data_IF_180077998180
#
_entry.id   IF_180077998180
#
_cell.length_a   1.000
_cell.length_b   1.000
_cell.length_c   1.000
_cell.angle_alpha   90.00
_cell.angle_beta   90.00
_cell.angle_gamma   90.00
#
_symmetry.space_group_name_H-M   'P 1'
#
loop_
_entity.id
_entity.type
_entity.pdbx_description
1 polymer ?
#
# COMPACT_ATOMS: atom_id res chain seq x y z
N UNK A 1 -8.48 -8.18 3.50
CA UNK A 1 -8.95 -9.93 3.84
C UNK A 1 -10.42 -10.55 2.93
N UNK A 2 -11.17 -9.92 3.27
CA UNK A 2 -12.96 -9.99 3.43
C UNK A 2 -12.99 -10.19 1.99
N UNK A 3 -12.35 -8.77 1.69
CA UNK A 3 -13.02 -8.41 0.09
C UNK A 3 -12.69 -8.97 -0.73
N UNK A 4 -11.43 -9.55 -0.69
CA UNK A 4 -10.76 -10.54 -1.70
C UNK A 4 -10.46 -12.22 -1.40
N UNK A 5 -11.19 -12.50 -0.32
CA UNK A 5 -11.17 -14.29 -0.39
C UNK A 5 -12.88 -14.50 -0.02
N UNK A 6 -13.79 -13.49 -0.69
CA UNK A 6 -15.36 -13.34 -0.46
C UNK A 6 -15.76 -13.89 1.41
N UNK A 7 -14.60 -14.31 2.39
CA UNK A 7 -15.35 -14.97 3.69
C UNK A 7 -14.75 -14.08 4.86
N UNK A 8 -15.40 -14.63 5.60
CA UNK A 8 -15.25 -13.90 6.88
C UNK A 8 -14.43 -14.18 7.73
N UNK A 9 -13.85 -13.26 8.84
CA UNK A 9 -12.75 -13.33 9.62
C UNK A 9 -12.38 -14.67 10.39
N UNK A 10 -13.37 -15.52 10.53
CA UNK A 10 -13.50 -16.70 11.42
C UNK A 10 -13.00 -17.87 10.17
N UNK A 11 -12.68 -18.10 8.46
CA UNK A 11 -12.72 -18.49 7.66
C UNK A 11 -11.27 -18.30 7.65
N UNK A 12 -10.81 -16.61 6.81
CA UNK A 12 -9.68 -16.16 6.31
C UNK A 12 -8.46 -16.25 7.39
N UNK A 13 -9.22 -16.19 8.79
CA UNK A 13 -8.11 -16.04 9.51
C UNK A 13 -7.40 -14.39 9.64
N UNK A 14 -7.98 -13.55 9.20
CA UNK A 14 -7.67 -12.18 9.49
C UNK A 14 -8.77 -11.08 10.08
N UNK A 15 -8.44 -11.49 11.84
CA UNK A 15 -9.47 -10.67 12.48
C UNK A 15 -9.13 -9.57 12.94
N UNK A 16 -7.96 -8.65 12.34
CA UNK A 16 -8.17 -7.45 12.57
C UNK A 16 -6.64 -6.74 11.75
N UNK A 17 -6.05 -5.48 11.69
CA UNK A 17 -4.43 -5.58 11.01
C UNK A 17 -3.61 -5.88 12.13
N UNK A 18 -3.84 -5.06 13.69
CA UNK A 18 -3.10 -5.74 14.84
C UNK A 18 -3.72 -6.86 15.49
N UNK A 19 -2.87 -8.06 16.02
CA UNK A 19 -3.48 -8.18 17.56
C UNK A 19 -2.32 -9.20 18.60
N UNK A 20 -2.69 -8.89 19.37
CA UNK A 20 -1.57 -9.74 20.63
C UNK A 20 -1.34 -10.93 20.58
N UNK A 21 0.23 -11.34 20.13
CA UNK A 21 -0.04 -12.97 19.92
C UNK A 21 0.26 -13.49 20.87
N UNK A 22 -0.78 -13.87 21.55
CA UNK A 22 -0.21 -15.30 22.81
C UNK A 22 0.98 -15.99 23.09
N UNK A 23 1.97 -16.44 22.02
CA UNK A 23 3.07 -16.96 22.07
C UNK A 23 4.52 -16.17 22.29
N UNK A 24 4.10 -15.23 21.44
CA UNK A 24 5.59 -14.02 21.53
C UNK A 24 5.15 -13.01 22.62
N UNK A 25 4.11 -13.13 23.04
CA UNK A 25 3.67 -11.54 23.95
C UNK A 25 3.73 -10.23 23.32
N UNK A 26 3.62 -10.12 22.38
CA UNK A 26 3.58 -9.19 21.30
C UNK A 26 2.69 -8.69 20.38
N UNK A 27 2.59 -7.48 20.26
CA UNK A 27 2.02 -7.31 18.95
C UNK A 27 2.13 -7.75 17.59
N UNK A 28 1.53 -8.52 16.89
CA UNK A 28 1.59 -8.90 15.46
C UNK A 28 0.73 -7.84 14.20
N UNK A 29 1.48 -7.44 13.22
CA UNK A 29 0.55 -7.51 12.05
C UNK A 29 0.10 -8.56 11.43
N UNK A 30 -1.11 -8.46 10.47
CA UNK A 30 -1.59 -9.42 10.25
C UNK A 30 -0.88 -9.91 8.70
N UNK A 31 -0.14 -9.47 8.58
CA UNK A 31 1.13 -10.31 7.44
C UNK A 31 2.44 -10.00 7.99
N UNK A 32 2.63 -9.86 9.47
CA UNK A 32 4.35 -10.53 9.69
C UNK A 32 4.78 -11.92 9.58
N UNK A 33 5.97 -12.27 8.74
CA UNK A 33 6.62 -13.51 8.19
C UNK A 33 7.97 -13.57 8.83
N UNK A 34 8.68 -13.92 9.92
CA UNK A 34 9.67 -13.57 9.79
C UNK A 34 10.81 -14.51 9.36
N UNK A 35 10.41 -15.20 8.27
CA UNK A 35 10.91 -16.21 7.07
C UNK A 35 10.88 -15.31 5.79
N UNK A 36 10.62 -14.18 5.63
CA UNK A 36 10.61 -13.41 4.42
C UNK A 36 11.30 -11.62 4.33
N UNK A 37 11.91 -11.97 3.92
CA UNK A 37 13.00 -10.53 4.64
C UNK A 37 11.72 -9.45 3.81
N UNK A 38 11.82 -8.02 3.86
CA UNK A 38 11.09 -6.79 3.46
C UNK A 38 12.53 -6.87 2.63
N UNK A 39 11.82 -5.68 1.48
CA UNK A 39 12.79 -5.07 0.22
C UNK A 39 12.66 -3.94 0.86
N UNK A 40 13.18 -2.87 1.05
CA UNK A 40 13.88 -1.13 1.52
C UNK A 40 13.03 -0.74 3.02
N UNK A 41 12.72 -2.13 3.80
CA UNK A 41 11.63 -2.12 5.20
C UNK A 41 12.70 -3.43 5.56
N UNK A 42 12.54 -3.01 6.94
CA UNK A 42 12.82 -3.95 7.83
C UNK A 42 12.09 -5.04 8.62
N UNK A 43 10.31 -4.59 7.63
CA UNK A 43 9.29 -5.31 8.39
C UNK A 43 9.25 -6.72 7.47
N UNK A 44 9.49 -7.62 8.02
CA UNK A 44 9.30 -9.01 7.41
C UNK A 44 8.01 -9.57 7.23
N UNK A 45 7.42 -9.73 6.02
CA UNK A 45 6.15 -9.75 5.37
C UNK A 45 5.61 -10.55 4.79
N UNK A 46 4.63 -11.76 4.68
CA UNK A 46 4.15 -11.98 3.67
C UNK A 46 2.58 -12.47 3.96
N UNK A 47 2.00 -13.35 3.72
CA UNK A 47 0.47 -13.18 3.15
C UNK A 47 0.04 -14.53 4.34
N UNK A 48 0.57 -15.33 5.04
CA UNK A 48 0.86 -16.28 5.13
C UNK A 48 -0.38 -17.04 6.85
N UNK A 49 -0.52 -15.84 7.42
CA UNK A 49 -1.39 -15.46 8.17
C UNK A 49 -3.30 -15.95 7.70
N UNK A 50 -3.25 -15.43 6.56
CA UNK A 50 -4.31 -16.09 5.45
C UNK A 50 -4.51 -17.27 5.29
N UNK A 51 -6.02 -17.81 5.27
CA UNK A 51 -5.96 -19.11 5.84
C UNK A 51 -6.72 -19.38 4.44
N UNK A 52 -7.34 -18.40 3.40
CA UNK A 52 -8.22 -19.28 2.27
C UNK A 52 -7.32 -18.20 0.84
N UNK A 53 -7.76 -18.73 -0.09
CA UNK A 53 -7.34 -18.32 -1.04
C UNK A 53 -8.07 -17.16 -1.89
N UNK A 54 -7.78 -15.91 -2.55
CA UNK A 54 -7.78 -14.84 -2.71
C UNK A 54 -8.59 -14.76 -4.28
N UNK A 55 -9.56 -13.85 -4.55
CA UNK A 55 -9.03 -14.00 -5.80
C UNK A 55 -8.08 -13.72 -6.70
N UNK A 56 -7.43 -12.75 -6.58
CA UNK A 56 -5.67 -13.39 -7.32
C UNK A 56 -5.33 -14.92 -7.59
N UNK A 57 -5.46 -15.49 -6.07
CA UNK A 57 -4.78 -16.77 -6.03
C UNK A 57 -5.59 -17.71 -7.19
N UNK A 58 -7.22 -17.53 -7.19
CA UNK A 58 -7.95 -18.76 -8.34
C UNK A 58 -7.67 -17.57 -9.40
N UNK A 59 -7.35 -16.24 -9.86
CA UNK A 59 -6.86 -16.34 -10.99
C UNK A 59 -5.77 -16.86 -11.60
N UNK A 60 -4.85 -17.18 -10.51
CA UNK A 60 -3.33 -17.56 -11.54
C UNK A 60 -3.89 -19.54 -11.48
N UNK A 61 -4.74 -19.92 -10.58
CA UNK A 61 -5.06 -21.53 -10.91
C UNK A 61 -5.74 -21.55 -12.12
N UNK A 62 -6.65 -20.58 -12.50
CA UNK A 62 -8.01 -20.95 -13.25
C UNK A 62 -6.83 -20.59 -15.19
N UNK A 63 -5.68 -19.61 -14.72
CA UNK A 63 -4.36 -19.37 -15.61
C UNK A 63 -3.69 -20.68 -16.02
N UNK A 64 -3.49 -21.45 -14.74
CA UNK A 64 -2.08 -22.22 -14.83
C UNK A 64 -1.08 -21.41 -14.41
N UNK A 65 -1.16 -20.41 -13.76
CA UNK A 65 -0.21 -19.42 -13.65
C UNK A 65 0.36 -18.47 -14.83
N UNK A 66 -0.02 -18.19 -15.50
CA UNK A 66 0.08 -17.58 -16.29
C UNK A 66 0.02 -16.17 -16.52
N UNK A 67 -1.23 -16.02 -15.57
CA UNK A 67 -1.85 -14.24 -15.14
C UNK A 67 -0.55 -13.52 -14.45
N UNK A 68 -0.23 -12.79 -14.83
CA UNK A 68 0.54 -11.61 -13.95
C UNK A 68 -0.80 -10.49 -12.84
N UNK A 69 0.42 -11.21 -11.69
CA UNK A 69 -0.77 -10.24 -10.05
C UNK A 69 0.17 -9.44 -9.52
N UNK A 70 -0.25 -8.13 -9.39
CA UNK A 70 0.31 -7.06 -8.80
C UNK A 70 -0.80 -6.45 -7.84
N UNK A 71 -0.31 -6.10 -7.19
CA UNK A 71 -0.81 -4.94 -5.59
C UNK A 71 0.27 -3.88 -5.08
N UNK A 72 -0.85 -2.80 -5.32
CA UNK A 72 0.24 -1.13 -4.95
C UNK A 72 -0.69 -0.63 -4.01
N UNK A 73 -0.74 -0.28 -2.49
CA UNK A 73 -1.45 0.14 -1.70
C UNK A 73 -0.45 1.23 -1.00
N UNK A 74 -1.21 2.27 -0.21
CA UNK A 74 -0.13 3.20 0.76
C UNK A 74 0.22 2.30 2.04
N UNK A 75 -0.33 0.92 2.22
CA UNK A 75 -0.67 0.55 3.99
C UNK A 75 -0.33 -1.13 3.36
N UNK A 76 0.85 -1.94 3.83
CA UNK A 76 1.69 -3.12 3.81
C UNK A 76 0.77 -4.47 3.36
N UNK A 77 -0.83 -4.13 4.67
CA UNK A 77 -1.41 -5.35 4.77
C UNK A 77 -2.28 -5.32 3.56
N UNK A 78 -2.41 -3.84 3.31
CA UNK A 78 -4.05 -3.79 2.20
C UNK A 78 -2.97 -4.33 0.90
N UNK A 79 -1.82 -3.93 0.43
CA UNK A 79 -1.03 -4.56 -0.44
C UNK A 79 -0.86 -6.09 -0.75
N UNK A 80 -0.28 -6.73 0.44
CA UNK A 80 -0.22 -7.94 0.47
C UNK A 80 -1.42 -9.22 0.06
N UNK A 81 -2.33 -8.46 1.52
CA UNK A 81 -4.16 -9.19 1.05
C UNK A 81 -4.56 -9.15 0.07
N UNK A 82 -4.51 -8.15 -0.99
CA UNK A 82 -4.82 -7.51 -2.23
C UNK A 82 -4.14 -8.97 -3.59
N UNK A 83 -3.19 -8.59 -3.21
CA UNK A 83 -2.18 -10.10 -3.74
C UNK A 83 -2.42 -11.03 -3.71
N UNK A 84 -2.38 -11.64 -2.46
CA UNK A 84 -2.91 -12.91 -2.01
C UNK A 84 -1.76 -13.88 -2.26
N UNK A 85 -1.67 -15.17 -2.32
CA UNK A 85 -0.65 -16.12 -1.81
C UNK A 85 0.32 -16.66 -3.15
N UNK A 86 -0.50 -16.59 -4.24
CA UNK A 86 0.02 -16.46 -5.52
C UNK A 86 0.83 -15.38 -6.33
N UNK A 87 0.56 -13.96 -5.97
CA UNK A 87 0.70 -13.19 -6.70
C UNK A 87 1.99 -12.65 -7.13
N UNK A 88 2.86 -11.76 -8.06
CA UNK A 88 3.66 -11.70 -8.86
C UNK A 88 4.59 -10.05 -7.98
N UNK A 89 3.85 -9.54 -7.75
CA UNK A 89 4.55 -8.20 -6.23
C UNK A 89 3.15 -7.69 -5.65
N UNK A 90 3.63 -7.35 -4.17
CA UNK A 90 2.92 -6.37 -3.42
C UNK A 90 3.50 -5.16 -2.98
N UNK A 91 3.10 -4.17 -2.91
CA UNK A 91 3.93 -2.79 -3.38
C UNK A 91 3.28 -2.24 -2.09
N UNK A 92 3.92 -1.37 -1.03
CA UNK A 92 3.71 -0.19 -0.35
C UNK A 92 4.84 0.53 0.35
N UNK A 93 4.22 2.08 0.65
CA UNK A 93 5.09 2.91 0.89
C UNK A 93 5.63 2.73 2.42
N UNK A 94 6.87 2.65 2.95
CA UNK A 94 7.45 2.91 4.20
C UNK A 94 7.45 3.87 4.86
N UNK A 95 6.42 4.20 5.58
CA UNK A 95 6.34 5.91 6.53
C UNK A 95 7.23 6.19 7.25
N UNK A 96 8.74 5.29 7.10
CA UNK A 96 9.90 5.92 7.86
C UNK A 96 10.60 6.95 6.58
N UNK A 97 11.14 5.96 5.50
CA UNK A 97 12.15 6.27 4.72
C UNK A 97 11.34 6.87 3.36
N UNK A 98 9.86 6.85 2.94
CA UNK A 98 9.29 7.60 1.87
C UNK A 98 9.77 6.94 0.85
N UNK A 99 10.23 5.57 0.68
CA UNK A 99 10.49 4.67 -0.34
C UNK A 99 9.65 3.33 -0.38
N UNK A 100 9.41 2.70 -1.60
CA UNK A 100 8.55 1.92 -1.75
C UNK A 100 9.06 0.56 -1.46
N UNK A 101 8.19 -0.50 -0.86
CA UNK A 101 8.74 -1.44 -0.36
C UNK A 101 8.13 -2.57 -0.81
N UNK A 102 8.41 -3.98 -1.11
CA UNK A 102 8.03 -5.37 -1.39
C UNK A 102 8.72 -6.37 0.20
N UNK A 103 8.38 -7.58 -0.75
CA UNK A 103 8.99 -8.63 0.42
C UNK A 103 9.33 -9.65 -0.52
N UNK A 104 10.34 -10.73 -0.33
CA UNK A 104 11.27 -11.50 -0.88
C UNK A 104 9.96 -12.41 -0.93
N UNK A 105 8.68 -12.47 -0.20
CA UNK A 105 7.70 -13.61 -0.64
C UNK A 105 7.76 -13.91 -1.69
N UNK A 106 7.55 -12.87 -2.47
CA UNK A 106 6.76 -12.82 -4.12
C UNK A 106 8.29 -13.20 -5.19
N UNK A 107 9.68 -12.96 -4.89
CA UNK A 107 10.34 -13.09 -5.03
C UNK A 107 11.35 -12.07 -5.58
N UNK A 108 11.75 -11.59 -6.67
CA UNK A 108 12.95 -10.71 -6.80
C UNK A 108 12.31 -9.17 -6.98
N UNK A 109 13.11 -8.23 -6.24
CA UNK A 109 12.34 -6.94 -6.37
C UNK A 109 12.49 -6.28 -7.82
N UNK A 110 11.07 -5.94 -8.27
CA UNK A 110 11.27 -5.55 -9.74
C UNK A 110 12.13 -4.25 -10.19
N UNK A 111 13.32 -4.57 -10.47
CA UNK A 111 14.40 -3.41 -11.49
C UNK A 111 13.58 -2.11 -11.56
N UNK A 112 12.41 -1.97 -12.35
CA UNK A 112 11.80 -0.52 -12.47
C UNK A 112 11.53 0.07 -11.04
N UNK A 113 11.12 -0.51 -10.15
CA UNK A 113 11.11 0.02 -8.17
C UNK A 113 12.01 0.43 -7.57
N UNK A 114 13.21 -0.26 -7.94
CA UNK A 114 14.27 0.07 -7.92
C UNK A 114 15.10 1.51 -7.91
N UNK A 115 14.73 1.33 -9.83
CA UNK A 115 15.06 3.09 -10.35
C UNK A 115 14.06 3.82 -9.95
N UNK A 116 12.72 3.53 -9.64
CA UNK A 116 11.55 4.75 -9.05
C UNK A 116 12.20 5.05 -7.53
N UNK A 117 12.80 3.93 -6.61
CA UNK A 117 12.99 4.38 -5.54
C UNK A 117 14.25 5.16 -5.07
N UNK A 118 15.38 4.94 -6.69
CA UNK A 118 16.63 6.20 -6.62
C UNK A 118 16.01 7.43 -6.87
N UNK A 119 15.17 7.54 -8.03
CA UNK A 119 15.28 8.44 -8.78
C UNK A 119 13.64 9.42 -8.59
N UNK A 120 12.46 8.69 -7.95
CA UNK A 120 11.29 9.45 -8.40
C UNK A 120 10.46 9.44 -6.88
N UNK A 121 11.19 8.55 -5.66
CA UNK A 121 10.14 8.50 -4.36
C UNK A 121 9.78 9.48 -4.04
N UNK A 122 9.15 9.45 -2.59
CA UNK A 122 8.54 10.66 -2.25
C UNK A 122 9.63 11.73 -1.66
N UNK A 123 10.59 10.84 -1.51
CA UNK A 123 12.17 11.78 -0.37
C UNK A 123 12.45 12.82 -1.03
N UNK A 124 12.37 12.63 -2.70
CA UNK A 124 13.09 13.61 -3.36
C UNK A 124 12.30 15.42 -3.54
N UNK A 125 11.17 14.77 -3.70
CA UNK A 125 9.30 15.59 -3.47
C UNK A 125 8.84 16.13 -2.25
N UNK A 126 9.38 15.38 -1.10
CA UNK A 126 8.26 15.97 0.11
C UNK A 126 8.31 17.37 0.34
N UNK A 127 9.63 17.97 0.36
CA UNK A 127 9.68 19.67 0.44
C UNK A 127 8.91 20.41 -0.25
N UNK A 128 8.41 19.99 -1.02
CA UNK A 128 7.57 21.19 -2.16
C UNK A 128 6.17 20.44 -2.21
N UNK A 129 6.09 19.26 -1.32
CA UNK A 129 4.32 19.00 -1.46
C UNK A 129 3.72 19.88 -0.30
N UNK A 130 2.45 20.51 -0.56
CA UNK A 130 1.61 21.23 -0.25
C UNK A 130 0.21 20.46 -0.13
N UNK A 131 -0.37 20.05 0.93
CA UNK A 131 -1.74 19.83 1.08
C UNK A 131 -2.67 20.77 1.03
N UNK A 132 -3.23 21.29 0.60
CA UNK A 132 -4.41 22.58 0.28
C UNK A 132 -5.72 22.21 0.02
N UNK A 133 -6.80 22.72 0.75
CA UNK A 133 -8.05 22.44 0.61
C UNK A 133 -8.57 22.61 -1.12
N UNK A 134 -9.19 21.18 -1.74
CA UNK A 134 -9.46 21.52 -2.82
C UNK A 134 -10.37 22.50 -3.69
N UNK A 135 -11.04 23.43 -2.46
CA UNK A 135 -11.88 24.52 -3.35
C UNK A 135 -11.36 25.45 -2.42
N UNK A 136 -11.48 26.75 -2.89
CA UNK A 136 -11.57 28.11 -2.18
C UNK A 136 -12.25 28.14 -0.60
N UNK A 137 -11.75 28.59 0.67
CA UNK A 137 -12.40 28.22 1.66
C UNK A 137 -13.70 28.86 1.95
N UNK A 138 -14.39 29.64 1.77
CA UNK A 138 -15.71 30.45 1.64
C UNK A 138 -16.52 29.09 0.70
N UNK A 139 -16.17 28.05 -0.08
CA UNK A 139 -16.94 27.07 -0.32
C UNK A 139 -17.52 26.41 0.66
N UNK A 140 -16.73 26.01 1.90
CA UNK A 140 -17.19 24.93 2.81
C UNK A 140 -17.89 26.00 3.65
N UNK A 141 -19.23 24.98 3.63
CA UNK A 141 -20.75 26.11 4.42
C UNK A 141 -19.88 25.49 6.09
N UNK A 142 -19.44 24.24 6.54
CA UNK A 142 -19.57 23.59 7.81
C UNK A 142 -18.25 24.52 8.55
N UNK A 143 -17.72 25.09 8.34
CA UNK A 143 -16.39 25.50 9.08
C UNK A 143 -16.77 26.59 10.07
N UNK A 144 -16.26 26.36 11.62
CA UNK A 144 -16.53 27.66 12.26
C UNK A 144 -15.80 28.92 11.57
N UNK A 145 -16.98 30.25 12.53
CA UNK A 145 -16.49 31.33 11.88
C UNK A 145 -15.58 31.59 12.36
N UNK A 146 -14.61 31.25 13.32
CA UNK A 146 -13.30 31.62 13.63
C UNK A 146 -12.20 30.91 12.95
N UNK A 147 -12.37 30.24 11.66
CA UNK A 147 -11.56 29.49 10.88
C UNK A 147 -11.77 30.11 9.61
N UNK A 148 -11.08 31.52 9.20
CA UNK A 148 -11.49 31.83 8.56
C UNK A 148 -9.66 32.07 7.46
N UNK A 149 -8.47 31.64 7.83
CA UNK A 149 -7.10 31.48 7.51
C UNK A 149 -7.56 30.02 6.85
N UNK A 150 -7.21 29.87 5.27
CA UNK A 150 -7.45 28.63 4.55
C UNK A 150 -6.13 27.35 5.10
N UNK A 151 -6.61 26.28 5.32
CA UNK A 151 -6.06 25.58 5.75
C UNK A 151 -4.61 24.82 4.63
N UNK A 152 -3.66 25.14 4.92
CA UNK A 152 -2.13 24.97 4.65
C UNK A 152 -1.16 23.98 5.31
N UNK A 153 -0.73 22.96 4.87
CA UNK A 153 0.12 22.10 5.40
C UNK A 153 1.23 21.30 4.24
N UNK A 154 2.33 22.09 5.07
CA UNK A 154 3.80 21.58 4.46
C UNK A 154 4.41 20.18 5.33
N UNK A 155 4.53 18.91 4.31
CA UNK A 155 5.36 17.67 4.99
C UNK A 155 6.71 17.93 5.69
N UNK A 156 7.42 19.09 4.87
CA UNK A 156 8.13 19.49 5.86
C UNK A 156 9.05 19.40 7.05
N UNK A 157 7.76 20.39 8.08
CA UNK A 157 7.74 20.82 9.21
C UNK A 157 8.18 19.60 10.04
N UNK A 158 6.91 18.71 9.45
CA UNK A 158 7.15 17.22 10.47
C UNK A 158 8.37 16.46 10.27
N UNK A 159 9.38 17.08 10.93
CA UNK A 159 10.83 16.31 10.50
C UNK A 159 10.84 14.85 10.60
N UNK A 160 9.89 14.16 11.68
CA UNK A 160 10.59 12.44 11.88
C UNK A 160 9.42 11.73 11.09
N UNK A 161 8.21 12.58 10.91
CA UNK A 161 6.79 11.97 10.70
C UNK A 161 6.28 12.65 9.32
N UNK A 162 6.87 13.18 8.49
CA UNK A 162 6.67 13.69 7.21
C UNK A 162 6.27 12.52 6.08
N UNK A 163 6.42 11.14 6.30
CA UNK A 163 6.30 10.62 5.23
C UNK A 163 4.88 9.68 6.03
N UNK A 164 5.03 9.85 7.29
CA UNK A 164 4.10 9.05 8.04
C UNK A 164 2.59 9.73 7.53
N UNK A 165 2.79 10.75 7.58
CA UNK A 165 2.03 12.25 7.27
C UNK A 165 0.91 12.21 6.20
N UNK A 166 2.56 12.11 5.37
CA UNK A 166 1.95 11.68 3.73
C UNK A 166 1.05 10.50 3.25
N UNK A 167 1.10 9.65 3.81
CA UNK A 167 0.21 8.45 3.55
C UNK A 167 -0.92 8.65 4.31
N UNK A 168 -1.59 9.81 5.16
CA UNK A 168 -2.37 9.83 5.59
C UNK A 168 -2.92 10.66 4.99
N UNK A 169 -2.64 11.35 4.22
CA UNK A 169 -3.09 12.51 3.18
C UNK A 169 -3.46 12.24 2.05
N UNK A 170 -4.66 12.78 1.54
CA UNK A 170 -4.90 12.63 -0.14
C UNK A 170 -3.69 12.70 -1.39
N UNK A 171 -2.77 13.53 -0.74
CA UNK A 171 -1.43 13.32 -1.76
C UNK A 171 -1.07 11.96 -1.69
N UNK A 172 -1.07 10.87 -1.26
CA UNK A 172 -0.58 9.94 -1.58
C UNK A 172 -1.24 8.95 -2.84
N UNK A 173 -2.42 9.52 -2.59
CA UNK A 173 -2.92 8.42 -3.74
C UNK A 173 -2.22 8.89 -4.96
N UNK A 174 -2.03 10.56 -5.32
CA UNK A 174 -1.09 10.76 -6.27
C UNK A 174 0.61 9.91 -6.45
N UNK A 175 1.06 9.62 -5.26
CA UNK A 175 1.88 8.80 -5.66
C UNK A 175 1.90 7.43 -5.91
N UNK A 176 0.63 7.07 -5.49
CA UNK A 176 0.00 5.52 -5.81
C UNK A 176 -0.23 5.66 -7.49
N UNK A 177 -0.72 6.77 -7.79
CA UNK A 177 -1.16 6.30 -9.38
C UNK A 177 0.60 6.70 -10.10
N UNK A 178 1.42 7.80 -9.58
CA UNK A 178 2.73 7.35 -10.25
C UNK A 178 3.82 6.22 -10.44
N UNK A 179 3.36 5.37 -9.07
CA UNK A 179 3.65 3.71 -8.90
C UNK A 179 3.24 2.94 -9.99
N UNK A 180 1.82 2.80 -9.82
CA UNK A 180 1.51 1.96 -10.74
C UNK A 180 1.45 2.30 -12.36
N UNK A 181 1.33 3.68 -12.40
CA UNK A 181 2.07 3.89 -14.15
C UNK A 181 3.45 3.72 -14.82
N UNK A 182 4.16 3.76 -13.50
CA UNK A 182 5.46 2.89 -13.75
C UNK A 182 5.29 1.63 -13.99
N UNK A 183 4.80 0.91 -13.44
CA UNK A 183 4.50 -0.33 -13.37
C UNK A 183 3.53 -1.14 -14.41
N UNK A 184 2.62 -0.81 -14.79
CA UNK A 184 2.18 -0.50 -16.56
C UNK A 184 2.81 -0.05 -17.82
N UNK A 185 3.72 0.40 -17.50
CA UNK A 185 4.65 1.06 -18.40
C UNK A 185 5.91 0.17 -18.57
N UNK A 186 6.33 -0.44 -17.31
CA UNK A 186 8.10 -1.06 -17.51
C UNK A 186 7.70 -2.71 -17.41
N UNK A 187 6.26 -3.10 -16.83
CA UNK A 187 6.20 -4.50 -16.42
C UNK A 187 5.71 -5.02 -17.60
N UNK A 188 5.54 -6.63 -17.71
CA UNK A 188 4.51 -7.31 -18.47
C UNK A 188 3.08 -7.02 -18.30
N UNK A 189 2.59 -6.74 -17.27
CA UNK A 189 0.96 -6.69 -17.11
C UNK A 189 -0.09 -6.57 -18.09
N UNK A 190 -0.74 -6.63 -18.51
CA UNK A 190 -1.86 -6.41 -19.55
C UNK A 190 -1.30 -6.77 -20.80
N UNK A 191 0.10 -6.97 -21.28
CA UNK A 191 0.70 -7.18 -23.07
C UNK A 191 0.46 -8.20 -23.66
N UNK A 192 -0.39 -9.23 -22.93
CA UNK A 192 -0.41 -10.51 -23.90
C UNK A 192 -2.13 -10.60 -24.16
N UNK A 193 -2.92 -11.77 -24.33
CA UNK A 193 -3.94 -12.45 -24.56
C UNK A 193 -4.44 -12.71 -22.96
N UNK A 194 -3.73 -12.90 -21.98
CA UNK A 194 -3.64 -13.63 -20.71
C UNK A 194 -4.66 -12.52 -20.30
N UNK A 195 -5.52 -12.91 -19.01
CA UNK A 195 -6.48 -11.89 -18.55
C UNK A 195 -5.23 -11.90 -16.65
N UNK A 196 -4.80 -10.66 -16.59
CA UNK A 196 -3.83 -10.03 -15.62
C UNK A 196 -5.07 -9.12 -14.23
N UNK A 197 -4.25 -9.50 -13.22
CA UNK A 197 -4.75 -8.25 -11.90
C UNK A 197 -3.75 -7.63 -11.41
N UNK A 198 -4.15 -6.15 -11.85
CA UNK A 198 -3.61 -5.00 -11.00
C UNK A 198 -4.52 -4.44 -10.00
N UNK A 199 -4.57 -4.90 -8.54
CA UNK A 199 -5.11 -4.45 -7.30
C UNK A 199 -4.13 -2.63 -7.00
N UNK A 200 -5.40 -2.25 -7.04
CA UNK A 200 -4.72 -0.46 -6.79
C UNK A 200 -5.34 -0.29 -5.61
N UNK A 201 -5.20 0.22 -3.87
CA UNK A 201 -5.60 0.43 -3.12
C UNK A 201 -5.68 1.83 -3.11
N UNK A 202 -6.42 2.72 -2.62
CA UNK A 202 -6.64 4.72 -2.58
C UNK A 202 -6.93 5.03 -1.32
N UNK A 203 -6.38 5.85 -0.46
CA UNK A 203 -6.44 6.13 0.68
C UNK A 203 -7.82 7.36 0.85
N UNK A 204 -9.04 6.93 1.59
CA UNK A 204 -10.10 8.26 1.61
C UNK A 204 -9.97 8.64 2.77
N UNK A 205 -8.85 8.43 3.61
CA UNK A 205 -8.54 9.34 5.08
C UNK A 205 -9.19 8.85 6.46
N UNK A 206 -9.22 8.65 7.17
CA UNK A 206 -9.62 8.21 8.99
C UNK A 206 -9.58 9.32 9.24
N UNK A 207 -11.18 9.63 9.44
CA UNK A 207 -11.91 10.41 10.24
C UNK A 207 -12.05 10.61 11.81
N UNK A 208 -11.54 9.52 12.43
CA UNK A 208 -11.21 9.35 13.68
C UNK A 208 -9.93 10.09 14.52
N UNK A 209 -9.61 11.11 13.73
CA UNK A 209 -8.26 11.38 14.27
C UNK A 209 -8.19 12.79 14.13
#
# INVERSE_FOLDING_TARGET
AALYTGTTPSMNGIIAERWFDPKTLRPKNCVDDSAFMGNYTDQNTAPTQLLTSTFADELKIATKNAALVYAIAPFRDAAVLSAGHSGNGAFWLNHATGKWCGTTYYGEYPWWLSQYNEQQSPDFRIKEMEWNPLHPITSYTFLPEWRTIPFKYKFEIEKDNKFRRLITSPLINDEVNRVTEDLLDKSNIGKDEITDLLAVTYYAGNYNH
#
